data_IF_219781253563
#
_entry.id   IF_219781253563
#
_cell.length_a   1.000
_cell.length_b   1.000
_cell.length_c   1.000
_cell.angle_alpha   90.00
_cell.angle_beta   90.00
_cell.angle_gamma   90.00
#
_symmetry.space_group_name_H-M   'P 1'
#
loop_
_entity.id
_entity.type
_entity.pdbx_description
1 polymer ?
#
# COMPACT_ATOMS: atom_id res chain seq x y z
N UNK A 1 7.65 -7.15 -0.95
CA UNK A 1 7.29 -6.10 -1.08
C UNK A 1 8.08 -4.35 -0.77
N UNK A 2 8.31 -4.36 1.01
CA UNK A 2 9.06 -2.97 1.40
C UNK A 2 9.92 -2.44 0.75
N UNK A 3 11.41 -3.48 0.52
CA UNK A 3 12.48 -3.25 -0.10
C UNK A 3 12.11 -2.57 -2.03
N UNK A 4 11.57 -3.59 -2.12
CA UNK A 4 10.99 -3.01 -4.00
C UNK A 4 10.57 -2.15 -4.11
N UNK A 5 9.62 -1.97 -3.39
CA UNK A 5 8.63 -0.69 -3.17
C UNK A 5 9.82 0.82 -2.85
N UNK A 6 10.58 0.26 -1.75
CA UNK A 6 11.81 1.32 -1.07
C UNK A 6 12.81 1.32 -2.55
N UNK A 7 13.18 0.63 -2.96
CA UNK A 7 14.24 0.74 -4.15
C UNK A 7 13.37 1.43 -5.77
N UNK A 8 12.41 1.02 -6.11
CA UNK A 8 11.83 1.69 -6.79
C UNK A 8 11.20 3.55 -5.97
N UNK A 9 11.12 3.81 -5.59
CA UNK A 9 10.86 4.77 -5.20
C UNK A 9 12.14 6.01 -5.14
N UNK A 10 12.95 5.47 -4.74
CA UNK A 10 14.79 6.01 -4.91
C UNK A 10 15.44 6.10 -5.96
N UNK A 11 15.26 5.23 -7.30
CA UNK A 11 15.14 5.30 -8.09
C UNK A 11 14.03 6.69 -9.42
N UNK A 12 12.98 6.15 -8.83
CA UNK A 12 12.03 7.31 -9.56
C UNK A 12 11.73 8.45 -9.27
N UNK A 13 12.34 9.28 -7.99
CA UNK A 13 12.57 10.17 -7.03
C UNK A 13 13.82 11.31 -6.73
N UNK A 14 14.80 10.46 -6.76
CA UNK A 14 16.12 10.08 -6.56
C UNK A 14 16.31 10.28 -5.04
N UNK A 15 15.30 10.06 -4.36
CA UNK A 15 15.58 9.94 -2.82
C UNK A 15 16.44 9.56 -1.83
N UNK A 16 16.88 9.79 -0.85
CA UNK A 16 18.11 9.03 -0.22
C UNK A 16 17.19 7.62 0.32
N UNK A 17 17.84 6.22 0.53
CA UNK A 17 16.83 5.25 0.92
C UNK A 17 16.91 5.55 2.12
N UNK A 18 17.39 5.94 3.31
CA UNK A 18 17.02 6.20 4.59
C UNK A 18 16.13 7.17 4.80
N UNK A 19 15.66 7.84 4.07
CA UNK A 19 14.76 8.65 4.00
C UNK A 19 13.09 8.15 3.65
N UNK A 20 13.14 7.06 2.96
CA UNK A 20 12.26 6.11 2.31
C UNK A 20 11.27 5.20 4.09
N UNK A 21 10.09 5.54 3.82
CA UNK A 21 9.21 4.56 4.74
C UNK A 21 8.10 4.23 4.20
N UNK A 22 8.12 2.72 4.20
CA UNK A 22 6.86 1.93 3.89
C UNK A 22 5.80 1.69 5.14
N UNK A 23 4.83 1.56 5.05
CA UNK A 23 3.72 1.78 6.21
C UNK A 23 2.88 0.55 5.25
N UNK A 24 3.02 -0.53 5.78
CA UNK A 24 2.25 -2.23 5.73
C UNK A 24 0.71 -1.76 6.11
N UNK A 25 -0.62 -1.73 6.35
CA UNK A 25 -2.01 -1.86 6.99
C UNK A 25 -2.56 -2.89 6.72
N UNK A 26 -3.18 -3.97 6.82
CA UNK A 26 -3.78 -4.85 6.53
C UNK A 26 -4.88 -4.45 6.93
N UNK A 27 -6.04 -4.67 6.07
CA UNK A 27 -7.52 -4.36 6.20
C UNK A 27 -8.38 -5.49 5.77
N UNK A 28 -9.45 -5.73 7.07
CA UNK A 28 -10.00 -7.75 6.74
C UNK A 28 -11.61 -6.90 5.54
N UNK A 29 -12.02 -7.64 4.74
CA UNK A 29 -12.59 -7.27 3.80
C UNK A 29 -13.97 -6.53 3.87
N UNK A 30 -14.46 -7.08 5.34
CA UNK A 30 -15.56 -6.57 6.22
C UNK A 30 -15.28 -4.69 6.26
N UNK A 31 -14.01 -4.47 6.61
CA UNK A 31 -13.85 -3.10 7.05
C UNK A 31 -13.50 -1.92 5.72
N UNK A 32 -13.02 -2.56 4.45
CA UNK A 32 -12.83 -1.71 3.25
C UNK A 32 -13.96 -1.50 2.33
N UNK A 33 -14.31 -0.40 2.66
CA UNK A 33 -15.11 0.14 1.31
C UNK A 33 -14.74 0.48 0.04
N UNK A 34 -15.60 0.40 -0.70
CA UNK A 34 -15.58 0.60 -2.26
C UNK A 34 -17.17 1.35 -3.05
N UNK A 35 -16.88 2.59 -3.50
CA UNK A 35 -18.05 3.04 -3.59
C UNK A 35 -19.39 2.76 -2.94
N UNK A 36 -19.30 2.96 -1.93
CA UNK A 36 -20.31 2.27 -0.19
C UNK A 36 -20.70 0.76 0.06
N UNK A 37 -20.15 0.09 -0.45
CA UNK A 37 -20.17 -1.74 -0.49
C UNK A 37 -18.69 -2.01 0.04
N UNK A 38 -19.02 -2.99 1.20
CA UNK A 38 -17.58 -3.68 1.48
C UNK A 38 -16.64 -4.33 0.44
N UNK A 39 -15.65 -4.54 0.36
CA UNK A 39 -14.87 -5.63 -0.47
C UNK A 39 -14.90 -6.87 -0.34
N UNK A 40 -15.61 -7.87 0.78
CA UNK A 40 -16.22 -8.65 1.09
C UNK A 40 -17.45 -8.72 0.54
N UNK A 41 -18.54 -7.63 0.42
CA UNK A 41 -20.15 -7.91 -0.33
C UNK A 41 -19.69 -7.80 -2.27
N UNK A 42 -18.09 -6.97 -2.42
CA UNK A 42 -18.02 -7.33 -3.78
C UNK A 42 -17.65 -8.55 -4.12
N UNK A 43 -17.16 -9.26 -3.19
CA UNK A 43 -16.19 -10.81 -3.60
C UNK A 43 -14.70 -10.56 -3.46
N UNK A 44 -14.43 -9.31 -3.08
CA UNK A 44 -12.86 -9.22 -3.44
C UNK A 44 -12.35 -9.37 -1.62
#
# INVERSE_FOLDING_TARGET
LIREVSEAICRSLDAPLESVRVIINEMPKQHFGIAGQSAKKLGR
#
